data_IF_329653061756
#
_entry.id   IF_329653061756
#
_cell.length_a   1.000
_cell.length_b   1.000
_cell.length_c   1.000
_cell.angle_alpha   90.00
_cell.angle_beta   90.00
_cell.angle_gamma   90.00
#
_symmetry.space_group_name_H-M   'P 1'
#
loop_
_entity.id
_entity.type
_entity.pdbx_description
1 polymer ?
#
# COMPACT_ATOMS: atom_id res chain seq x y z
N UNK A 1 -40.89 27.10 -5.27
CA UNK A 1 -39.26 27.13 -5.92
C UNK A 1 -38.63 27.38 -4.72
N UNK A 2 -38.80 28.10 -3.89
CA UNK A 2 -38.23 29.03 -2.90
C UNK A 2 -37.19 28.08 -1.93
N UNK A 3 -37.91 26.37 -1.60
CA UNK A 3 -37.64 25.56 -0.72
C UNK A 3 -36.75 24.54 -1.58
N UNK A 4 -36.99 23.91 -2.69
CA UNK A 4 -36.22 23.11 -3.57
C UNK A 4 -35.06 23.72 -3.53
N UNK A 5 -34.70 24.68 -3.60
CA UNK A 5 -33.29 25.51 -3.90
C UNK A 5 -33.00 25.85 -2.60
N UNK A 6 -33.33 26.05 -1.61
CA UNK A 6 -32.49 25.83 -0.12
C UNK A 6 -32.59 24.01 0.32
N UNK A 7 -33.03 23.06 -0.03
CA UNK A 7 -32.14 21.66 0.08
C UNK A 7 -31.55 21.50 -1.22
N UNK A 8 -31.08 22.41 -2.39
CA UNK A 8 -30.08 21.89 -2.98
C UNK A 8 -28.91 22.05 -2.32
N UNK A 9 -29.00 23.61 -1.74
CA UNK A 9 -27.94 24.50 -1.00
C UNK A 9 -27.51 23.51 -0.11
N UNK A 10 -28.23 22.87 0.84
CA UNK A 10 -27.99 22.25 2.56
C UNK A 10 -27.75 21.12 2.13
N UNK A 11 -27.94 20.41 0.47
CA UNK A 11 -27.05 19.23 0.29
C UNK A 11 -26.16 19.36 0.03
N UNK A 12 -25.50 20.50 -0.95
CA UNK A 12 -24.10 20.65 -1.56
C UNK A 12 -23.11 20.98 0.05
N UNK A 13 -23.51 21.69 0.88
CA UNK A 13 -22.96 22.10 1.98
C UNK A 13 -22.90 20.86 3.01
N UNK A 14 -23.76 20.02 3.20
CA UNK A 14 -23.35 18.94 3.81
C UNK A 14 -22.58 18.05 3.26
N UNK A 15 -22.28 17.69 1.73
CA UNK A 15 -21.78 16.96 0.85
C UNK A 15 -20.46 17.37 0.63
N UNK A 16 -20.11 18.45 1.35
CA UNK A 16 -18.61 19.50 1.72
C UNK A 16 -18.35 19.57 2.98
N UNK A 17 -18.73 19.56 3.95
CA UNK A 17 -18.57 19.26 5.19
C UNK A 17 -18.54 18.29 5.83
N UNK A 18 -18.93 17.24 5.27
CA UNK A 18 -19.20 15.82 5.54
C UNK A 18 -17.91 15.06 5.76
N UNK A 19 -16.87 14.95 4.78
CA UNK A 19 -15.67 14.48 4.55
C UNK A 19 -14.89 15.21 5.43
N UNK A 20 -15.34 16.10 5.20
CA UNK A 20 -14.24 17.60 6.73
C UNK A 20 -14.38 17.06 7.62
N UNK A 21 -15.67 16.80 8.12
CA UNK A 21 -15.81 16.26 9.74
C UNK A 21 -15.47 14.98 10.11
N UNK A 22 -15.61 13.96 8.97
CA UNK A 22 -14.86 12.75 9.27
C UNK A 22 -13.72 13.03 9.37
N UNK A 23 -12.99 13.60 8.86
CA UNK A 23 -11.27 14.18 9.26
C UNK A 23 -10.91 14.84 10.51
N UNK A 24 -12.18 16.04 10.79
CA UNK A 24 -11.68 16.69 11.77
C UNK A 24 -11.70 16.42 13.31
N UNK A 25 -12.93 14.94 12.98
CA UNK A 25 -13.73 14.76 14.43
C UNK A 25 -12.07 14.03 15.22
N UNK A 26 -11.62 12.91 14.43
CA UNK A 26 -10.34 11.85 15.32
C UNK A 26 -9.38 13.06 15.50
N UNK A 27 -9.05 14.50 14.86
CA UNK A 27 -7.85 15.34 14.80
C UNK A 27 -8.25 15.98 16.12
N UNK A 28 -9.48 15.97 15.98
CA UNK A 28 -9.93 16.99 17.53
C UNK A 28 -10.02 16.33 18.55
N UNK A 29 -10.18 14.92 18.27
CA UNK A 29 -10.22 13.83 19.57
C UNK A 29 -8.63 13.66 20.01
N UNK A 30 -7.78 13.40 18.96
CA UNK A 30 -6.03 13.21 19.46
C UNK A 30 -5.18 14.63 19.84
N UNK A 31 -6.08 15.85 19.64
CA UNK A 31 -5.55 16.99 20.13
C UNK A 31 -6.16 17.03 21.66
N UNK A 32 -7.68 16.99 21.96
CA UNK A 32 -8.03 16.51 23.65
C UNK A 32 -7.11 15.81 23.83
N UNK A 33 -6.80 14.35 23.49
CA UNK A 33 -6.01 13.78 24.60
C UNK A 33 -4.61 14.03 24.43
N UNK A 34 -3.88 14.71 23.55
CA UNK A 34 -2.19 15.19 23.78
C UNK A 34 -2.06 16.80 24.93
N UNK A 35 -3.44 17.32 25.06
CA UNK A 35 -3.44 18.49 25.86
C UNK A 35 -3.36 17.88 27.23
N UNK A 36 -3.45 17.14 27.37
CA UNK A 36 -3.22 16.56 28.79
C UNK A 36 -1.56 16.08 29.01
N UNK A 37 -1.07 16.68 28.47
CA UNK A 37 0.64 16.54 28.92
C UNK A 37 1.38 17.91 29.61
N UNK A 38 1.10 17.68 30.82
CA UNK A 38 1.87 18.82 31.47
C UNK A 38 3.44 19.06 31.67
N UNK A 39 3.61 19.76 30.97
CA UNK A 39 5.11 20.19 31.29
C UNK A 39 5.81 19.66 32.71
N UNK A 40 6.90 19.20 32.52
CA UNK A 40 7.75 18.78 33.84
C UNK A 40 7.42 19.52 35.24
N UNK A 41 6.81 19.23 35.86
CA UNK A 41 7.02 19.68 37.41
C UNK A 41 6.92 18.58 38.83
N UNK A 42 7.83 18.47 39.03
CA UNK A 42 8.13 17.78 40.51
C UNK A 42 7.59 17.31 41.43
N UNK A 43 6.60 16.36 42.45
CA UNK A 43 6.19 15.53 43.35
C UNK A 43 4.55 16.27 43.80
N UNK A 44 3.81 15.77 43.99
CA UNK A 44 3.44 14.64 45.32
C UNK A 44 2.17 14.06 44.97
N UNK A 45 2.16 13.03 46.16
CA UNK A 45 1.07 11.85 46.39
C UNK A 45 -0.71 12.46 46.52
N UNK A 46 -1.10 10.96 46.70
CA UNK A 46 -2.79 10.83 46.93
C UNK A 46 -3.99 12.12 46.23
N UNK A 47 -5.06 11.66 45.48
CA UNK A 47 -5.63 10.31 46.49
C UNK A 47 -6.82 9.84 45.32
N UNK A 48 -7.06 8.61 45.13
CA UNK A 48 -8.05 7.76 43.98
C UNK A 48 -9.32 8.60 43.90
N UNK A 49 -9.72 8.26 42.41
CA UNK A 49 -11.36 7.91 41.59
C UNK A 49 -10.76 6.55 40.55
N UNK A 50 -11.31 5.63 40.71
CA UNK A 50 -11.47 4.60 39.94
C UNK A 50 -12.77 4.82 38.88
N UNK A 51 -11.75 4.70 37.67
CA UNK A 51 -12.29 4.34 36.42
C UNK A 51 -11.56 3.52 35.88
N UNK A 52 -11.68 2.14 35.72
CA UNK A 52 -10.99 1.04 34.96
C UNK A 52 -10.88 1.48 33.54
N UNK A 53 -9.61 2.37 32.88
CA UNK A 53 -9.34 2.06 31.59
C UNK A 53 -8.11 1.62 31.67
N UNK A 54 -8.20 0.74 30.53
CA UNK A 54 -7.40 -0.45 30.75
C UNK A 54 -5.44 -0.14 30.07
N UNK A 55 -5.04 -0.47 31.42
CA UNK A 55 -3.44 -0.35 31.64
C UNK A 55 -2.52 0.43 30.86
N UNK A 56 -2.39 1.71 30.79
CA UNK A 56 -1.23 2.25 30.19
C UNK A 56 0.26 2.75 30.71
N UNK A 57 0.42 1.51 31.52
CA UNK A 57 1.29 1.97 32.68
C UNK A 57 2.70 1.29 32.14
N UNK A 58 3.11 2.10 30.97
CA UNK A 58 4.71 1.64 30.53
C UNK A 58 4.88 2.63 29.00
N UNK A 59 5.70 2.53 28.38
CA UNK A 59 6.25 3.87 27.89
C UNK A 59 6.96 2.89 26.68
N UNK A 60 7.04 2.97 25.18
CA UNK A 60 7.85 2.14 24.10
C UNK A 60 9.21 1.36 24.60
N UNK A 61 10.22 2.56 25.72
CA UNK A 61 10.82 3.05 25.75
C UNK A 61 11.49 1.56 27.12
N UNK A 62 10.09 1.25 28.16
CA UNK A 62 10.28 0.49 29.56
C UNK A 62 10.05 -0.51 29.01
N UNK A 63 11.30 -1.36 28.78
CA UNK A 63 11.59 -3.21 28.47
C UNK A 63 10.58 -3.91 29.66
N UNK A 64 10.09 -2.87 30.69
CA UNK A 64 10.00 -4.15 31.93
C UNK A 64 8.16 -3.67 32.29
N UNK A 65 8.02 -2.89 31.55
CA UNK A 65 6.42 -2.27 31.61
C UNK A 65 5.58 -3.69 31.12
N UNK A 66 3.92 -3.37 31.00
CA UNK A 66 3.25 -4.43 29.98
C UNK A 66 3.50 -3.89 28.69
N UNK A 67 4.21 -2.20 28.21
CA UNK A 67 3.78 -2.23 27.17
C UNK A 67 5.53 -2.60 26.26
N UNK A 68 6.12 -2.86 27.22
CA UNK A 68 7.59 -3.33 26.50
C UNK A 68 7.66 -5.15 26.38
N UNK A 69 6.51 -5.86 27.23
CA UNK A 69 6.63 -7.28 26.75
C UNK A 69 5.88 -7.15 25.63
N UNK A 70 5.14 -6.65 25.16
CA UNK A 70 4.22 -6.49 24.28
C UNK A 70 5.45 -6.32 22.37
N UNK A 71 5.64 -5.45 23.09
CA UNK A 71 6.82 -4.87 22.11
C UNK A 71 8.16 -5.91 22.12
N UNK A 72 8.58 -6.28 23.17
CA UNK A 72 9.34 -7.51 22.99
C UNK A 72 8.87 -8.67 22.10
N UNK A 73 7.24 -8.86 22.75
CA UNK A 73 6.79 -10.40 21.82
C UNK A 73 6.81 -10.31 20.33
N UNK A 74 6.68 -9.08 20.01
CA UNK A 74 6.44 -8.66 18.28
C UNK A 74 7.74 -8.50 17.86
N UNK A 75 8.61 -7.76 18.43
CA UNK A 75 10.17 -8.57 18.14
C UNK A 75 10.78 -9.50 18.01
N UNK A 76 10.52 -10.57 18.62
CA UNK A 76 10.48 -11.86 19.21
C UNK A 76 9.72 -12.41 18.06
N UNK A 77 9.05 -12.34 17.65
CA UNK A 77 8.04 -12.92 16.32
C UNK A 77 8.11 -12.75 15.35
N UNK A 78 8.66 -11.29 14.64
CA UNK A 78 9.06 -10.67 13.53
C UNK A 78 10.60 -10.93 13.11
N UNK A 79 11.70 -10.79 14.19
CA UNK A 79 12.91 -11.28 14.09
C UNK A 79 12.67 -12.44 13.57
N UNK A 80 12.13 -14.06 14.17
CA UNK A 80 12.16 -15.13 13.65
C UNK A 80 11.69 -15.43 12.29
N UNK A 81 10.77 -14.67 12.26
CA UNK A 81 10.06 -14.71 10.86
C UNK A 81 11.30 -13.71 9.77
N UNK A 82 12.06 -13.26 10.13
CA UNK A 82 13.37 -13.10 9.07
C UNK A 82 13.42 -11.43 8.75
N UNK A 83 12.24 -10.48 9.32
CA UNK A 83 12.31 -9.30 9.38
C UNK A 83 13.21 -8.58 9.88
N UNK A 84 13.75 -7.23 8.97
CA UNK A 84 14.98 -6.38 9.44
C UNK A 84 14.49 -5.21 11.24
N UNK A 85 15.44 -5.08 11.91
CA UNK A 85 15.19 -4.55 12.36
C UNK A 85 14.97 -3.14 12.21
N UNK A 86 14.75 -2.30 11.06
CA UNK A 86 13.60 -0.98 10.49
C UNK A 86 12.52 -1.71 10.28
N UNK A 87 12.25 -2.78 9.98
CA UNK A 87 10.74 -3.49 9.94
C UNK A 87 10.23 -3.41 10.74
N UNK A 88 10.66 -3.99 11.85
CA UNK A 88 10.23 -4.57 13.65
C UNK A 88 9.64 -3.30 14.04
N UNK A 89 10.90 -2.15 13.72
CA UNK A 89 10.62 -0.56 15.10
C UNK A 89 9.70 -0.03 14.23
N UNK A 90 9.52 0.09 12.73
CA UNK A 90 8.36 0.92 12.22
C UNK A 90 6.83 0.10 12.39
N UNK A 91 6.94 -1.19 11.94
CA UNK A 91 5.71 -2.00 12.74
C UNK A 91 5.09 -1.43 13.89
N UNK A 92 5.77 -1.68 15.15
CA UNK A 92 5.52 -1.39 16.47
C UNK A 92 5.36 -0.12 16.26
N UNK A 93 5.90 1.06 15.40
CA UNK A 93 5.57 2.38 15.93
C UNK A 93 4.18 2.34 15.01
N UNK A 94 4.09 1.60 14.38
CA UNK A 94 2.47 2.11 13.31
C UNK A 94 1.16 1.63 14.18
N UNK A 95 1.94 0.48 14.89
CA UNK A 95 0.81 -0.34 16.13
C UNK A 95 0.62 0.81 17.58
N UNK A 96 1.69 1.40 17.83
CA UNK A 96 1.80 2.56 18.78
C UNK A 96 0.86 3.97 18.21
N UNK A 97 1.18 4.11 16.94
CA UNK A 97 -0.15 4.99 16.56
C UNK A 97 -1.63 4.97 16.25
N UNK A 98 -1.89 3.46 16.15
CA UNK A 98 -2.98 3.09 15.83
C UNK A 98 -3.87 2.70 17.19
N UNK A 99 -3.46 2.18 18.30
CA UNK A 99 -3.71 2.04 19.85
C UNK A 99 -2.83 2.18 20.84
N UNK A 100 -1.76 2.72 20.62
CA UNK A 100 -0.66 2.73 21.78
C UNK A 100 -0.29 1.03 22.41
N UNK A 101 -0.03 0.54 21.53
CA UNK A 101 0.00 -1.09 21.13
C UNK A 101 -0.83 -2.00 21.89
N UNK A 102 -2.24 -1.12 22.16
CA UNK A 102 -3.35 -1.82 22.79
C UNK A 102 -4.22 -3.09 22.40
N UNK A 103 -4.31 -4.60 22.71
CA UNK A 103 -4.78 -5.47 22.18
C UNK A 103 -6.59 -5.19 22.38
N UNK A 104 -6.66 -4.68 23.37
CA UNK A 104 -7.87 -4.42 23.30
C UNK A 104 -8.56 -3.17 23.01
N UNK A 105 -7.73 -2.35 22.42
CA UNK A 105 -8.48 -0.93 21.90
C UNK A 105 -9.64 -1.31 20.51
N UNK A 106 -10.88 -0.39 21.31
CA UNK A 106 -11.76 -0.40 20.02
C UNK A 106 -12.05 1.13 19.79
N UNK A 107 -12.78 1.21 18.67
CA UNK A 107 -12.51 2.64 17.69
C UNK A 107 -14.51 2.19 17.14
N UNK A 108 -15.32 2.58 17.84
CA UNK A 108 -16.69 2.25 17.24
C UNK A 108 -17.04 2.93 16.19
N UNK A 109 -16.16 4.43 16.23
CA UNK A 109 -15.89 5.28 14.95
C UNK A 109 -16.02 4.69 13.51
N UNK A 110 -15.14 4.53 13.58
CA UNK A 110 -14.13 3.51 12.46
C UNK A 110 -14.59 2.16 12.23
N UNK A 111 -15.28 1.52 13.43
CA UNK A 111 -15.53 -0.17 13.82
C UNK A 111 -14.65 -0.70 13.35
N UNK A 112 -13.22 -0.22 13.77
CA UNK A 112 -12.00 -1.16 13.97
C UNK A 112 -11.44 -1.73 15.73
N UNK A 113 -10.59 -2.60 15.76
CA UNK A 113 -10.33 -3.19 17.00
C UNK A 113 -8.75 -4.10 17.13
N UNK A 114 -7.99 -3.76 18.10
CA UNK A 114 -6.62 -4.09 18.03
C UNK A 114 -5.73 -3.14 17.63
N UNK A 115 -4.31 -3.67 17.61
CA UNK A 115 -3.01 -3.40 17.77
C UNK A 115 -2.83 -2.27 16.93
N UNK A 116 -3.46 -2.62 15.62
CA UNK A 116 -3.18 -2.70 14.51
C UNK A 116 -4.29 -1.83 13.70
N UNK A 117 -5.49 -2.19 14.24
CA UNK A 117 -6.78 -1.25 14.22
C UNK A 117 -7.69 -2.07 13.11
N UNK A 118 -7.82 -3.18 13.19
CA UNK A 118 -8.43 -4.20 11.99
C UNK A 118 -9.72 -3.52 11.89
N UNK A 119 -10.32 -3.89 10.83
CA UNK A 119 -11.80 -4.05 10.72
C UNK A 119 -12.80 -5.13 11.55
N UNK A 120 -13.62 -4.68 12.11
CA UNK A 120 -14.20 -5.13 12.65
C UNK A 120 -15.54 -5.29 12.85
N UNK A 121 -16.58 -4.95 11.10
CA UNK A 121 -17.43 -5.19 10.97
C UNK A 121 -17.82 -3.71 10.21
N UNK A 122 -19.04 -3.30 9.65
CA UNK A 122 -19.17 -1.88 9.39
C UNK A 122 -18.73 -1.65 7.63
N UNK A 123 -17.82 -0.42 7.47
CA UNK A 123 -17.44 0.07 6.16
C UNK A 123 -16.06 -0.58 6.06
N UNK A 124 -15.41 -0.46 7.42
CA UNK A 124 -14.21 -1.14 7.24
C UNK A 124 -13.63 -2.62 6.70
N UNK A 125 -14.89 -3.29 6.88
CA UNK A 125 -14.69 -5.09 6.73
C UNK A 125 -14.65 -5.49 8.41
N UNK A 126 -14.90 -7.36 8.24
CA UNK A 126 -14.30 -8.07 8.79
C UNK A 126 -12.87 -8.55 9.12
N UNK A 127 -12.16 -7.63 9.03
CA UNK A 127 -10.81 -8.45 9.31
C UNK A 127 -10.18 -9.48 10.26
N UNK A 128 -10.71 -9.00 11.09
CA UNK A 128 -10.59 -9.19 12.75
C UNK A 128 -11.22 -10.09 12.99
N UNK A 129 -12.76 -10.39 12.51
CA UNK A 129 -13.38 -11.86 12.90
C UNK A 129 -13.56 -12.61 14.39
N UNK A 130 -12.97 -12.92 14.32
CA UNK A 130 -12.94 -14.23 15.87
C UNK A 130 -11.39 -13.94 16.34
N UNK A 131 -10.82 -12.90 16.24
CA UNK A 131 -9.57 -12.78 16.83
C UNK A 131 -9.54 -12.35 18.37
N UNK A 132 -8.79 -13.04 19.00
CA UNK A 132 -8.67 -12.82 20.40
C UNK A 132 -8.01 -11.51 20.86
N UNK A 133 -8.65 -10.80 21.87
CA UNK A 133 -7.94 -9.83 21.97
C UNK A 133 -6.72 -9.45 22.76
N UNK A 134 -5.82 -10.29 22.18
CA UNK A 134 -4.24 -10.69 23.07
C UNK A 134 -3.35 -10.35 21.68
N UNK A 135 -2.10 -10.14 22.26
CA UNK A 135 -1.16 -9.64 21.12
C UNK A 135 -0.57 -11.06 20.41
N UNK A 136 -0.76 -12.04 21.04
CA UNK A 136 -0.46 -12.98 20.29
C UNK A 136 -1.16 -13.58 18.96
N UNK A 137 -2.28 -13.25 19.63
CA UNK A 137 -3.51 -13.75 18.31
C UNK A 137 -3.56 -13.09 17.18
N UNK A 138 -3.22 -11.24 17.67
CA UNK A 138 -3.29 -10.82 16.60
C UNK A 138 -2.00 -10.72 15.04
N UNK A 139 -0.99 -10.75 16.44
CA UNK A 139 0.30 -10.76 15.50
C UNK A 139 0.49 -12.09 14.46
N UNK A 140 -0.26 -13.27 14.97
CA UNK A 140 -0.57 -14.86 14.62
C UNK A 140 -2.27 -13.94 13.05
N UNK A 141 -2.95 -13.29 13.35
CA UNK A 141 -3.08 -12.63 12.54
C UNK A 141 -2.79 -11.70 11.58
N UNK A 142 -1.63 -11.07 11.83
CA UNK A 142 -0.72 -10.14 10.92
C UNK A 142 -0.17 -11.21 9.74
N UNK A 143 0.72 -11.92 10.60
CA UNK A 143 0.90 -13.15 9.56
C UNK A 143 0.25 -13.44 8.74
N UNK A 144 -0.61 -14.25 9.18
CA UNK A 144 -1.82 -14.64 8.06
C UNK A 144 -1.79 -14.05 7.16
N UNK A 145 -2.38 -12.21 7.76
CA UNK A 145 -2.53 -11.87 6.06
C UNK A 145 -1.58 -11.37 5.20
N UNK A 146 -0.51 -11.38 6.04
CA UNK A 146 0.82 -10.93 5.39
C UNK A 146 1.19 -12.17 3.95
N UNK A 147 1.06 -13.01 4.41
CA UNK A 147 1.03 -14.42 3.56
C UNK A 147 0.46 -14.53 2.80
N UNK A 148 -0.40 -14.10 2.78
CA UNK A 148 -2.17 -14.06 1.77
C UNK A 148 -2.47 -13.02 1.17
N UNK A 149 -3.54 -11.98 1.85
CA UNK A 149 -4.36 -10.71 1.54
C UNK A 149 -3.47 -9.37 1.25
N UNK A 150 -2.46 -9.14 2.22
CA UNK A 150 -1.73 -8.33 2.20
C UNK A 150 0.05 -8.84 1.59
N UNK A 151 -0.16 -10.03 0.80
CA UNK A 151 1.33 -10.63 0.05
C UNK A 151 2.46 -9.22 -0.41
N UNK A 152 1.82 -7.83 -0.94
CA UNK A 152 2.54 -6.64 -1.57
C UNK A 152 2.80 -6.15 -0.44
N UNK A 153 2.46 -5.51 0.98
CA UNK A 153 3.09 -5.25 2.07
C UNK A 153 4.55 -5.84 2.45
N UNK A 154 4.22 -7.53 2.49
CA UNK A 154 5.28 -8.44 3.23
C UNK A 154 6.72 -8.50 2.24
N UNK A 155 6.22 -8.38 0.54
CA UNK A 155 7.61 -7.97 -0.42
C UNK A 155 7.68 -6.37 -0.44
N UNK A 156 7.19 -5.28 -0.05
CA UNK A 156 7.68 -4.01 0.32
C UNK A 156 8.64 -4.01 1.83
N UNK A 157 8.42 -5.10 2.56
CA UNK A 157 8.96 -4.97 3.86
C UNK A 157 10.33 -5.43 3.18
N UNK A 158 9.94 -6.80 2.84
CA UNK A 158 11.16 -7.17 2.39
C UNK A 158 12.54 -6.58 1.35
N UNK A 159 11.86 -5.39 0.87
CA UNK A 159 12.87 -4.78 -0.12
C UNK A 159 13.08 -3.37 0.32
N UNK A 160 12.44 -3.13 1.12
CA UNK A 160 12.23 -1.81 2.32
C UNK A 160 14.25 -1.58 2.53
N UNK A 161 14.49 -0.17 2.78
CA UNK A 161 15.64 -0.18 3.16
C UNK A 161 16.18 0.47 4.28
N UNK A 162 15.06 1.34 4.78
CA UNK A 162 14.81 1.95 5.93
C UNK A 162 14.22 1.87 6.62
N UNK A 163 13.78 2.71 8.00
CA UNK A 163 12.70 2.82 8.33
C UNK A 163 11.22 3.27 7.59
N UNK A 164 11.24 4.70 6.67
CA UNK A 164 11.01 5.52 6.06
C UNK A 164 9.90 4.40 4.93
N UNK A 165 10.65 3.52 4.11
CA UNK A 165 10.12 2.57 3.11
C UNK A 165 9.55 1.72 4.10
N UNK A 166 10.09 1.08 4.99
CA UNK A 166 9.43 0.30 5.93
C UNK A 166 7.79 0.69 6.56
N UNK A 167 7.72 1.62 6.67
CA UNK A 167 7.02 2.56 7.33
C UNK A 167 5.52 2.63 5.88
N UNK A 168 5.82 2.80 5.07
CA UNK A 168 5.72 3.05 4.22
C UNK A 168 4.75 1.72 3.38
N UNK A 169 5.69 0.92 3.63
CA UNK A 169 4.71 -0.36 3.01
C UNK A 169 4.09 -1.09 3.74
N UNK A 170 3.94 -1.07 5.49
CA UNK A 170 3.44 -1.30 6.29
C UNK A 170 1.90 -0.31 5.95
N UNK A 171 1.82 0.91 5.89
CA UNK A 171 0.70 1.79 6.09
C UNK A 171 -0.23 1.90 5.04
N UNK A 172 0.74 1.39 3.49
CA UNK A 172 0.22 1.75 1.54
C UNK A 172 -0.52 0.05 1.82
N UNK A 173 0.24 -0.95 2.26
CA UNK A 173 0.41 -2.82 2.25
C UNK A 173 -0.82 -2.91 3.04
N UNK A 174 -0.79 -2.71 4.21
CA UNK A 174 -1.13 -3.52 5.49
C UNK A 174 -2.46 -2.38 6.12
N UNK A 175 -2.35 -1.28 6.11
CA UNK A 175 -3.11 -0.82 6.47
C UNK A 175 -4.43 -0.02 5.65
N UNK A 176 -3.62 -0.21 4.38
CA UNK A 176 -4.50 0.37 3.50
C UNK A 176 -4.15 1.99 3.36
N UNK A 177 -4.00 2.69 4.24
CA UNK A 177 -3.57 4.12 4.48
C UNK A 177 -2.73 4.59 2.94
N UNK A 178 -3.17 5.51 2.30
CA UNK A 178 -2.46 6.36 0.91
C UNK A 178 -1.04 6.95 1.28
N UNK A 179 -0.57 7.09 0.55
CA UNK A 179 1.01 7.04 0.69
C UNK A 179 1.34 8.56 1.42
N UNK A 180 0.60 9.59 0.16
CA UNK A 180 0.41 10.99 1.07
C UNK A 180 -0.63 11.36 2.09
N UNK A 181 -1.01 10.27 2.97
CA UNK A 181 -2.22 10.73 3.31
C UNK A 181 -1.49 11.07 5.08
N UNK A 182 -1.88 12.50 5.45
CA UNK A 182 -1.70 12.80 6.26
C UNK A 182 -2.01 12.02 8.20
N UNK A 183 -2.41 10.48 7.78
CA UNK A 183 -2.61 9.41 8.74
C UNK A 183 -1.57 9.05 9.26
N UNK A 184 -0.68 8.67 8.27
CA UNK A 184 0.24 8.08 8.59
C UNK A 184 1.80 8.84 10.02
N UNK A 185 1.51 10.38 10.18
CA UNK A 185 2.35 10.91 10.55
C UNK A 185 3.48 10.27 10.46
N UNK A 186 4.50 10.87 9.54
CA UNK A 186 5.71 10.06 9.08
C UNK A 186 6.54 10.51 9.98
N UNK A 187 6.49 12.03 10.41
CA UNK A 187 7.94 12.13 11.57
C UNK A 187 7.61 11.52 12.65
N UNK A 188 6.60 12.11 13.13
CA UNK A 188 6.35 10.54 14.37
C UNK A 188 6.67 9.56 14.55
N UNK A 189 5.95 8.34 13.44
CA UNK A 189 6.26 7.39 13.52
C UNK A 189 7.86 6.75 13.13
N UNK A 190 7.93 7.75 12.59
CA UNK A 190 9.72 7.68 12.75
C UNK A 190 10.74 7.92 14.16
N UNK A 191 10.12 8.97 14.33
CA UNK A 191 10.69 9.13 15.98
C UNK A 191 10.67 7.87 16.81
N UNK A 192 9.51 7.25 16.75
CA UNK A 192 9.28 5.99 17.48
C UNK A 192 9.98 4.69 17.40
N UNK A 193 10.17 4.66 15.77
CA UNK A 193 10.68 3.92 15.41
C UNK A 193 12.13 3.78 15.48
N UNK A 194 12.80 4.79 15.66
CA UNK A 194 14.30 5.34 16.02
C UNK A 194 14.59 5.05 17.22
N UNK A 195 13.36 5.65 18.27
CA UNK A 195 13.41 5.03 19.96
C UNK A 195 13.18 3.72 20.10
N UNK A 196 12.48 2.86 19.62
CA UNK A 196 12.33 1.13 19.43
C UNK A 196 13.71 0.85 19.26
N UNK A 197 13.67 1.16 17.86
CA UNK A 197 14.69 0.60 17.60
C UNK A 197 16.18 0.93 18.30
N UNK A 198 16.92 1.69 18.85
CA UNK A 198 17.58 1.88 19.74
C UNK A 198 17.26 1.48 21.04
N UNK A 199 16.26 1.14 21.64
CA UNK A 199 16.23 0.60 22.90
C UNK A 199 16.11 -0.51 22.90
N UNK A 200 15.66 -1.32 21.95
CA UNK A 200 15.66 -2.96 21.77
C UNK A 200 16.81 -3.44 20.67
N UNK A 201 17.95 -2.55 20.79
CA UNK A 201 18.95 -3.43 19.87
C UNK A 201 18.74 -3.75 18.87
N UNK A 202 17.88 -2.91 17.82
CA UNK A 202 17.40 -3.59 16.33
C UNK A 202 18.26 -3.35 15.64
N UNK A 203 19.60 -3.01 15.43
CA UNK A 203 20.46 -2.67 14.59
C UNK A 203 21.13 -4.30 13.81
N UNK A 204 20.04 -4.63 12.56
CA UNK A 204 20.51 -5.69 12.13
C UNK A 204 19.90 -5.98 10.82
N UNK A 205 20.31 -6.42 9.75
CA UNK A 205 19.41 -6.77 8.93
C UNK A 205 18.87 -7.99 8.89
N UNK A 206 17.70 -8.15 7.60
CA UNK A 206 16.82 -9.07 7.88
C UNK A 206 17.41 -9.86 6.77
N UNK A 207 16.41 -11.52 7.14
CA UNK A 207 16.88 -12.52 5.61
C UNK A 207 15.36 -12.67 5.37
N UNK A 208 14.06 -11.76 5.65
CA UNK A 208 12.81 -11.84 4.58
C UNK A 208 13.01 -12.08 2.94
N UNK A 209 13.13 -13.32 2.50
CA UNK A 209 13.44 -13.19 0.88
C UNK A 209 11.79 -12.73 0.01
N UNK A 210 12.51 -12.02 -0.93
CA UNK A 210 11.23 -11.23 -1.59
C UNK A 210 10.88 -12.41 -2.91
N UNK A 211 11.54 -13.64 -3.05
CA UNK A 211 11.30 -14.97 -3.74
C UNK A 211 10.66 -15.66 -2.52
N UNK A 212 9.32 -16.33 -3.35
CA UNK A 212 8.25 -16.93 -3.02
C UNK A 212 7.30 -17.14 -2.63
N UNK A 213 5.78 -16.68 -2.96
CA UNK A 213 4.34 -17.15 -2.49
C UNK A 213 4.23 -18.51 -2.59
N UNK A 214 5.50 -19.61 -2.37
CA UNK A 214 4.69 -20.88 -2.08
C UNK A 214 4.54 -21.30 -0.80
N UNK A 215 3.05 -21.53 -0.82
CA UNK A 215 2.72 -22.48 0.05
C UNK A 215 3.79 -23.95 -0.62
N UNK A 216 3.94 -24.12 0.66
CA UNK A 216 5.12 -25.25 0.61
C UNK A 216 4.75 -26.41 0.15
N UNK A 217 5.21 -26.61 -1.09
CA UNK A 217 4.96 -28.06 -1.42
C UNK A 217 6.38 -28.87 -1.78
N UNK A 218 6.65 -29.44 -1.32
CA UNK A 218 7.98 -29.80 -1.19
C UNK A 218 8.49 -30.71 -2.43
N UNK A 219 9.82 -30.70 -3.13
CA UNK A 219 10.45 -31.37 -4.37
C UNK A 219 10.33 -30.22 -5.45
N UNK A 220 11.15 -29.05 -5.79
CA UNK A 220 12.36 -29.55 -6.63
C UNK A 220 13.64 -28.32 -6.44
N UNK A 221 14.86 -29.48 -6.71
CA UNK A 221 16.04 -28.75 -6.77
C UNK A 221 16.35 -28.38 -8.64
N UNK A 222 16.83 -26.69 -8.46
CA UNK A 222 17.76 -26.89 -9.91
C UNK A 222 18.52 -25.59 -9.46
N UNK A 223 19.84 -25.74 -9.58
CA UNK A 223 21.32 -25.13 -9.48
C UNK A 223 21.20 -23.83 -10.52
N UNK A 224 21.50 -23.02 -9.74
CA UNK A 224 22.61 -21.68 -10.53
C UNK A 224 22.64 -21.79 -12.02
N UNK A 225 23.18 -20.37 -12.66
CA UNK A 225 24.23 -19.52 -12.83
C UNK A 225 24.13 -18.17 -12.78
N UNK A 226 25.44 -17.23 -12.03
CA UNK A 226 24.87 -16.26 -12.60
C UNK A 226 26.20 -15.86 -13.89
N UNK A 227 25.79 -14.84 -14.18
CA UNK A 227 26.69 -14.06 -15.32
C UNK A 227 26.99 -12.87 -15.09
N UNK A 228 27.34 -12.26 -14.66
CA UNK A 228 27.53 -10.35 -15.11
C UNK A 228 27.82 -9.80 -16.00
N UNK A 229 27.57 -9.02 -16.38
CA UNK A 229 27.76 -7.90 -17.28
C UNK A 229 26.87 -6.42 -17.32
N UNK A 230 27.72 -5.81 -16.99
CA UNK A 230 27.20 -4.12 -17.15
C UNK A 230 27.30 -3.40 -18.46
N UNK A 231 26.05 -2.55 -18.14
CA UNK A 231 25.98 -1.73 -19.38
C UNK A 231 25.29 -2.13 -21.09
N UNK A 232 24.22 -2.04 -21.19
CA UNK A 232 23.23 -1.20 -21.60
C UNK A 232 21.76 -1.06 -21.41
N UNK A 233 21.83 0.33 -21.71
CA UNK A 233 20.37 0.77 -22.48
C UNK A 233 19.63 0.57 -23.21
N UNK A 234 19.52 -0.98 -23.12
CA UNK A 234 18.58 -1.17 -24.77
C UNK A 234 17.48 -1.31 -24.86
N UNK A 235 17.11 0.02 -25.53
CA UNK A 235 15.55 -0.24 -25.90
C UNK A 235 15.22 -1.12 -26.28
N UNK A 236 13.93 -2.06 -25.67
CA UNK A 236 13.24 -3.13 -25.97
C UNK A 236 12.10 -2.81 -26.71
N UNK A 237 11.96 -2.93 -28.21
CA UNK A 237 11.52 -2.28 -29.08
C UNK A 237 10.43 -3.63 -29.76
N UNK A 238 9.49 -3.06 -29.64
CA UNK A 238 7.95 -3.53 -30.49
C UNK A 238 8.00 -2.55 -31.48
N UNK A 239 8.36 -2.18 -32.51
CA UNK A 239 8.42 -1.29 -33.60
C UNK A 239 6.72 -1.16 -34.44
N UNK A 240 6.04 -1.52 -33.61
CA UNK A 240 4.18 -1.80 -34.28
C UNK A 240 3.43 -0.92 -32.91
N UNK A 241 2.86 -0.01 -33.63
CA UNK A 241 1.79 1.06 -32.28
C UNK A 241 0.69 0.46 -32.11
N UNK A 242 0.36 -1.04 -32.52
CA UNK A 242 -0.95 -1.93 -32.59
C UNK A 242 -0.11 -2.66 -31.19
N UNK A 243 -0.41 -2.89 -29.64
CA UNK A 243 -0.31 -3.88 -28.96
C UNK A 243 -0.80 -5.13 -29.30
N UNK A 244 -0.29 -5.97 -28.95
CA UNK A 244 -0.56 -7.40 -28.95
C UNK A 244 -2.55 -7.21 -28.26
N UNK A 245 -3.23 -8.11 -28.98
CA UNK A 245 -4.57 -8.44 -28.57
C UNK A 245 -4.62 -8.63 -27.16
N UNK A 246 -5.72 -8.27 -26.55
CA UNK A 246 -6.17 -8.67 -24.92
C UNK A 246 -6.52 -10.39 -25.24
N UNK A 247 -6.03 -10.82 -23.89
CA UNK A 247 -6.49 -12.53 -23.72
C UNK A 247 -5.54 -13.13 -25.03
N UNK A 248 -4.16 -13.12 -25.16
CA UNK A 248 -3.36 -13.55 -26.42
C UNK A 248 -1.98 -13.94 -25.56
N UNK A 249 -0.69 -14.38 -25.63
CA UNK A 249 -0.01 -14.38 -25.20
C UNK A 249 0.40 -15.55 -23.81
N UNK A 250 1.61 -16.51 -23.89
CA UNK A 250 2.08 -17.12 -22.99
C UNK A 250 3.27 -16.52 -22.28
N UNK A 251 3.67 -16.69 -21.10
CA UNK A 251 5.08 -16.78 -20.11
C UNK A 251 5.02 -18.00 -19.27
N UNK A 252 6.46 -17.91 -19.02
CA UNK A 252 7.08 -18.90 -17.85
C UNK A 252 6.98 -18.68 -16.70
N UNK A 253 6.83 -17.56 -16.49
CA UNK A 253 6.44 -16.75 -14.55
C UNK A 253 5.68 -17.45 -14.48
N UNK A 254 4.79 -17.35 -13.00
CA UNK A 254 3.90 -17.64 -12.51
C UNK A 254 3.75 -16.99 -10.62
N UNK A 255 2.85 -16.72 -11.03
CA UNK A 255 2.43 -16.01 -9.29
C UNK A 255 2.58 -14.63 -9.10
N UNK A 256 2.62 -13.78 -8.37
CA UNK A 256 3.21 -12.25 -8.02
C UNK A 256 4.45 -12.49 -8.14
N UNK A 257 4.39 -11.43 -9.56
CA UNK A 257 6.19 -10.49 -9.43
C UNK A 257 6.79 -10.07 -10.03
N UNK A 258 7.87 -9.14 -9.79
CA UNK A 258 7.91 -7.68 -9.74
C UNK A 258 9.34 -7.43 -10.13
N UNK A 259 9.81 -6.40 -11.42
CA UNK A 259 10.82 -6.68 -11.79
C UNK A 259 11.17 -5.60 -12.48
N UNK A 260 12.00 -4.71 -12.29
CA UNK A 260 13.14 -3.16 -12.47
C UNK A 260 13.01 -3.66 -14.13
N UNK A 261 13.03 -2.62 -14.61
CA UNK A 261 13.34 -2.51 -15.90
C UNK A 261 15.09 -3.03 -16.67
N UNK A 262 15.64 -3.26 -15.83
CA UNK A 262 16.72 -4.09 -16.36
C UNK A 262 16.73 -5.79 -16.07
N UNK A 263 14.92 -6.28 -15.54
CA UNK A 263 15.61 -7.82 -14.81
C UNK A 263 14.42 -7.97 -15.79
N UNK A 264 13.70 -7.73 -16.36
CA UNK A 264 12.33 -7.59 -16.92
C UNK A 264 12.56 -9.17 -17.68
N UNK A 265 11.84 -10.34 -17.73
CA UNK A 265 12.01 -12.10 -18.64
C UNK A 265 11.96 -11.15 -20.10
N UNK A 266 12.78 -12.39 -20.39
CA UNK A 266 12.72 -12.32 -22.18
C UNK A 266 11.34 -12.04 -22.66
N UNK A 267 10.79 -13.34 -22.28
CA UNK A 267 9.30 -13.83 -22.45
C UNK A 267 7.89 -12.78 -22.22
N UNK A 268 8.43 -11.69 -21.28
CA UNK A 268 7.47 -10.47 -20.81
C UNK A 268 7.95 -9.22 -21.56
N UNK A 269 9.23 -8.93 -21.46
CA UNK A 269 9.51 -8.27 -23.38
C UNK A 269 8.40 -7.62 -24.21
N UNK A 270 8.00 -8.62 -24.78
CA UNK A 270 7.15 -8.31 -25.93
C UNK A 270 5.69 -7.65 -25.57
N UNK A 271 5.59 -7.68 -24.01
CA UNK A 271 4.13 -6.94 -23.79
C UNK A 271 4.72 -5.98 -23.28
N UNK A 272 5.97 -5.49 -23.08
CA UNK A 272 6.13 -4.15 -22.77
C UNK A 272 6.30 -3.02 -23.94
N UNK A 273 5.59 -2.18 -23.62
CA UNK A 273 5.24 -1.53 -24.93
C UNK A 273 6.92 -0.59 -24.78
N UNK A 274 7.29 0.07 -26.05
CA UNK A 274 8.54 1.01 -25.70
C UNK A 274 8.08 2.62 -25.47
N UNK A 275 8.13 2.99 -23.83
CA UNK A 275 7.55 4.01 -23.44
C UNK A 275 8.91 4.85 -23.11
N UNK A 276 9.69 4.76 -23.74
CA UNK A 276 10.92 5.57 -23.74
C UNK A 276 10.86 6.82 -21.97
N UNK A 277 11.55 7.25 -21.51
CA UNK A 277 11.82 8.27 -20.35
C UNK A 277 11.34 9.44 -21.25
N UNK A 278 12.09 9.73 -22.66
CA UNK A 278 11.26 10.83 -22.81
C UNK A 278 9.70 10.70 -23.41
N UNK A 279 8.91 9.54 -23.75
CA UNK A 279 7.59 10.34 -23.17
C UNK A 279 6.99 10.25 -22.12
N UNK A 280 7.82 9.80 -21.02
CA UNK A 280 7.17 10.05 -19.92
C UNK A 280 7.50 11.91 -19.14
N UNK A 281 6.70 12.38 -19.71
CA UNK A 281 6.57 13.81 -18.88
C UNK A 281 6.38 14.18 -17.23
N UNK A 282 7.22 13.92 -16.60
CA UNK A 282 6.96 14.41 -15.44
C UNK A 282 6.48 15.49 -15.03
N UNK A 283 6.39 16.58 -15.93
CA UNK A 283 6.14 18.23 -15.54
C UNK A 283 4.21 17.89 -15.54
N UNK A 284 3.77 16.98 -15.94
CA UNK A 284 2.24 16.47 -15.99
C UNK A 284 2.09 16.43 -14.64
N UNK A 285 2.67 15.69 -13.48
CA UNK A 285 2.75 15.53 -12.08
C UNK A 285 3.17 16.52 -11.41
N UNK A 286 3.04 16.41 -10.10
CA UNK A 286 3.69 17.37 -8.85
C UNK A 286 4.80 16.56 -7.99
N UNK A 287 6.02 17.50 -7.56
CA UNK A 287 7.31 17.06 -6.90
C UNK A 287 6.66 15.65 -6.20
N UNK A 288 5.93 16.10 -5.20
CA UNK A 288 5.46 15.60 -3.91
C UNK A 288 5.04 13.91 -4.79
N UNK A 289 4.43 13.51 -5.84
CA UNK A 289 3.46 12.84 -6.49
C UNK A 289 4.87 12.00 -7.48
N UNK A 290 6.04 12.54 -7.76
CA UNK A 290 7.15 11.40 -8.44
C UNK A 290 7.47 10.25 -8.01
N UNK A 291 7.34 9.58 -7.38
CA UNK A 291 7.64 8.57 -6.60
C UNK A 291 6.46 7.24 -6.29
N UNK A 292 5.64 8.30 -6.27
CA UNK A 292 4.52 7.49 -6.48
C UNK A 292 3.61 6.76 -7.13
N UNK A 293 2.95 5.75 -7.00
CA UNK A 293 1.75 5.26 -8.23
C UNK A 293 0.97 5.64 -8.88
N UNK A 294 0.27 6.62 -8.17
CA UNK A 294 -0.53 7.55 -8.80
C UNK A 294 0.08 8.64 -9.96
N UNK A 295 1.00 9.37 -9.87
CA UNK A 295 1.75 10.10 -10.01
C UNK A 295 2.81 9.77 -11.15
N UNK A 296 3.08 8.25 -11.31
CA UNK A 296 3.52 7.36 -12.56
C UNK A 296 2.09 7.46 -12.77
N UNK A 297 1.32 6.75 -12.64
CA UNK A 297 -0.21 6.79 -13.25
C UNK A 297 -0.78 7.71 -14.39
N UNK A 298 -0.74 9.07 -13.32
CA UNK A 298 -0.47 9.97 -14.57
C UNK A 298 0.02 10.61 -15.75
N UNK A 299 1.53 10.29 -15.24
CA UNK A 299 2.57 10.49 -16.16
C UNK A 299 1.89 9.60 -17.66
N UNK A 300 2.46 8.12 -17.50
CA UNK A 300 2.32 6.69 -17.72
C UNK A 300 0.81 7.15 -19.07
N UNK A 301 -0.39 7.45 -18.41
CA UNK A 301 -1.27 8.03 -19.32
C UNK A 301 -1.43 8.65 -19.92
N UNK A 302 -0.86 9.87 -20.05
CA UNK A 302 -0.81 10.66 -20.78
C UNK A 302 0.52 10.69 -21.74
N UNK A 303 1.34 9.74 -21.43
CA UNK A 303 2.31 9.39 -23.09
C UNK A 303 1.55 8.16 -24.07
N UNK A 304 0.68 7.50 -23.05
CA UNK A 304 -0.63 6.67 -24.44
C UNK A 304 -1.89 7.10 -24.85
N UNK A 305 -2.41 8.10 -24.31
CA UNK A 305 -3.41 8.49 -24.37
C UNK A 305 -3.52 9.85 -24.91
N UNK A 306 -4.00 10.32 -26.41
CA UNK A 306 -4.29 11.59 -26.33
C UNK A 306 -5.86 11.91 -26.73
N UNK A 307 -6.14 13.23 -26.61
CA UNK A 307 -5.93 14.27 -25.84
C UNK A 307 -5.09 14.06 -24.32
N UNK A 308 -4.04 14.27 -24.25
CA UNK A 308 -4.02 14.58 -22.49
C UNK A 308 -5.25 14.94 -21.44
N UNK A 309 -4.55 14.69 -20.33
CA UNK A 309 -5.87 14.51 -19.37
C UNK A 309 -5.44 14.88 -18.03
N UNK A 310 -5.46 15.35 -17.32
CA UNK A 310 -5.57 15.32 -15.41
C UNK A 310 -6.24 14.62 -14.56
N UNK A 311 -6.16 13.62 -13.30
CA UNK A 311 -6.56 13.54 -12.49
C UNK A 311 -6.14 13.44 -11.36
N UNK A 312 -6.38 13.36 -10.09
CA UNK A 312 -6.15 13.41 -8.56
C UNK A 312 -6.63 12.27 -7.80
N UNK A 313 -5.79 11.88 -7.10
CA UNK A 313 -6.10 10.89 -6.24
C UNK A 313 -5.29 9.67 -5.34
N UNK A 314 -5.37 8.83 -4.46
CA UNK A 314 -4.72 7.73 -4.05
C UNK A 314 -5.47 6.54 -5.31
N UNK A 315 -3.94 5.79 -4.94
CA UNK A 315 -4.30 4.33 -5.72
C UNK A 315 -5.77 3.77 -6.06
N UNK A 316 -6.54 3.91 -4.50
CA UNK A 316 -7.74 3.30 -4.50
C UNK A 316 -8.73 3.75 -5.05
N UNK A 317 -8.53 4.99 -5.88
CA UNK A 317 -9.63 5.40 -6.41
C UNK A 317 -8.89 6.26 -7.92
N UNK A 318 -7.96 5.52 -8.28
CA UNK A 318 -7.37 6.40 -9.61
C UNK A 318 -8.28 6.19 -10.63
N UNK A 319 -8.98 5.02 -10.63
CA UNK A 319 -9.97 4.09 -11.79
C UNK A 319 -11.08 5.08 -11.50
N UNK A 320 -11.60 5.71 -10.68
CA UNK A 320 -12.99 6.47 -11.04
C UNK A 320 -12.80 8.17 -11.28
N UNK A 321 -11.62 8.57 -10.78
CA UNK A 321 -10.86 9.83 -11.29
C UNK A 321 -10.81 10.10 -12.56
N UNK A 322 -10.23 8.78 -13.28
CA UNK A 322 -10.02 8.78 -14.92
C UNK A 322 -11.16 8.55 -15.73
N UNK A 323 -12.06 7.63 -15.13
CA UNK A 323 -13.46 7.45 -15.49
C UNK A 323 -14.48 8.40 -15.31
N UNK A 324 -14.31 9.57 -14.73
CA UNK A 324 -15.04 11.01 -14.20
C UNK A 324 -14.55 11.65 -15.34
N UNK A 325 -12.89 11.78 -15.48
CA UNK A 325 -12.38 13.32 -16.31
C UNK A 325 -12.54 12.34 -18.25
N UNK A 326 -12.38 11.13 -18.33
CA UNK A 326 -12.81 10.61 -19.67
C UNK A 326 -14.12 10.42 -20.26
N UNK A 327 -14.85 10.58 -19.20
CA UNK A 327 -16.44 10.09 -19.46
C UNK A 327 -16.55 8.94 -20.09
N UNK A 328 -15.92 7.76 -19.14
CA UNK A 328 -16.13 6.24 -19.49
C UNK A 328 -16.31 5.62 -17.98
N UNK A 329 -16.90 4.11 -17.91
CA UNK A 329 -17.55 3.53 -16.96
C UNK A 329 -16.19 2.99 -16.33
N UNK A 330 -16.03 2.91 -14.74
CA UNK A 330 -15.62 1.96 -13.72
C UNK A 330 -15.92 0.69 -14.52
N UNK A 331 -15.04 -0.42 -14.78
CA UNK A 331 -15.41 -1.65 -14.87
C UNK A 331 -14.15 -2.61 -14.08
N UNK A 332 -14.70 -4.24 -14.38
CA UNK A 332 -13.86 -5.34 -13.79
C UNK A 332 -13.44 -5.99 -14.67
N UNK A 333 -13.46 -5.19 -15.37
CA UNK A 333 -12.33 -6.14 -16.84
C UNK A 333 -11.75 -4.98 -17.29
N UNK A 334 -10.01 -5.87 -17.15
CA UNK A 334 -9.10 -5.68 -17.67
C UNK A 334 -8.86 -5.08 -19.23
N UNK A 335 -8.28 -4.32 -19.83
CA UNK A 335 -7.78 -3.94 -20.74
C UNK A 335 -6.29 -3.52 -20.93
N UNK A 336 -5.45 -3.90 -21.91
CA UNK A 336 -4.34 -2.95 -22.31
C UNK A 336 -4.35 -1.03 -22.84
N UNK A 337 -3.70 -0.88 -21.74
CA UNK A 337 -4.05 0.88 -21.55
C UNK A 337 -4.80 1.50 -20.85
N UNK A 338 -5.91 0.54 -20.01
CA UNK A 338 -6.70 1.38 -18.91
C UNK A 338 -5.63 1.19 -17.79
N UNK A 339 -6.42 2.32 -17.34
CA UNK A 339 -5.67 2.27 -15.43
C UNK A 339 -6.44 1.96 -14.51
N UNK A 340 -5.71 0.83 -13.66
CA UNK A 340 -6.52 0.50 -12.48
C UNK A 340 -6.30 1.16 -11.16
N UNK A 341 -7.35 0.56 -10.58
CA UNK A 341 -7.60 1.07 -8.83
C UNK A 341 -7.44 -0.04 -7.80
N UNK A 342 -6.71 -0.25 -6.79
CA UNK A 342 -6.77 -1.69 -6.12
C UNK A 342 -6.49 -0.95 -4.27
N UNK A 343 -7.88 -1.31 -3.55
CA UNK A 343 -7.81 -0.75 -1.98
C UNK A 343 -6.66 -1.97 -1.24
N UNK A 344 -6.28 -3.14 -1.65
CA UNK A 344 -5.37 -4.07 -0.67
C UNK A 344 -4.02 -4.37 -1.75
N UNK A 345 -3.19 -3.97 -2.21
CA UNK A 345 -2.65 -2.33 -1.01
C UNK A 345 -3.42 -1.21 -1.90
N UNK A 346 -3.69 -0.08 -1.26
CA UNK A 346 -4.03 1.16 -1.92
C UNK A 346 -3.00 1.33 -2.60
N UNK A 347 -3.31 1.10 -4.21
CA UNK A 347 -2.24 0.95 -5.51
C UNK A 347 -2.89 1.34 -6.60
N UNK A 348 -2.15 2.32 -7.49
CA UNK A 348 -2.70 2.20 -8.99
C UNK A 348 -1.42 1.51 -10.24
N UNK A 349 -1.79 1.97 -11.29
CA UNK A 349 -1.05 1.58 -12.36
C UNK A 349 -1.64 1.63 -13.55
N UNK A 350 -1.00 0.96 -14.68
CA UNK A 350 -1.65 0.69 -16.48
C UNK A 350 -1.24 -0.67 -16.89
N UNK A 351 -1.88 -1.32 -17.07
CA UNK A 351 -2.26 -2.64 -18.02
C UNK A 351 -1.92 -2.42 -19.00
N UNK A 352 -0.52 -3.16 -19.20
CA UNK A 352 -0.10 -3.19 -20.38
C UNK A 352 -0.27 -4.55 -21.72
N UNK A 353 -0.65 -5.03 -21.07
CA UNK A 353 -1.07 -6.84 -21.61
C UNK A 353 -2.07 -7.51 -20.61
N UNK A 354 -3.41 -8.38 -21.33
CA UNK A 354 -4.16 -9.09 -20.64
C UNK A 354 -3.54 -10.72 -21.29
N UNK A 355 -3.05 -11.48 -20.48
CA UNK A 355 -2.21 -12.73 -20.96
C UNK A 355 -3.59 -13.70 -21.07
N UNK A 356 -3.31 -15.04 -22.27
CA UNK A 356 -4.34 -15.93 -22.54
C UNK A 356 -5.12 -16.47 -21.03
N UNK A 357 -4.60 -16.47 -19.99
CA UNK A 357 -4.82 -17.27 -18.53
C UNK A 357 -5.47 -15.84 -17.94
N UNK A 358 -5.52 -14.95 -18.19
CA UNK A 358 -6.17 -14.04 -17.97
C UNK A 358 -5.29 -13.15 -16.84
N UNK A 359 -3.77 -13.61 -16.77
CA UNK A 359 -3.19 -13.07 -15.15
C UNK A 359 -2.84 -11.12 -16.38
N UNK A 360 -2.44 -10.26 -15.64
CA UNK A 360 -1.78 -9.11 -16.01
C UNK A 360 -0.20 -8.49 -16.02
N UNK A 361 0.11 -7.96 -17.15
CA UNK A 361 1.51 -7.16 -16.78
C UNK A 361 1.25 -6.00 -17.24
N UNK A 362 1.49 -5.35 -15.80
CA UNK A 362 1.02 -4.11 -15.74
C UNK A 362 2.65 -3.20 -15.26
N UNK A 363 2.48 -1.76 -15.50
CA UNK A 363 3.08 -0.93 -15.23
C UNK A 363 2.91 -0.18 -13.94
N UNK A 364 3.61 -0.04 -13.00
CA UNK A 364 3.46 0.53 -12.12
C UNK A 364 4.69 0.90 -11.24
N UNK A 365 4.22 1.76 -9.87
CA UNK A 365 5.62 2.64 -9.40
C UNK A 365 4.77 2.93 -7.98
N UNK A 366 6.10 2.10 -7.54
CA UNK A 366 5.57 2.13 -5.55
C UNK A 366 5.47 0.75 -5.08
N UNK A 367 5.20 -0.50 -6.22
CA UNK A 367 4.64 -1.60 -5.25
C UNK A 367 5.76 -2.05 -4.52
N UNK A 368 7.12 -2.47 -5.17
CA UNK A 368 8.20 -3.08 -4.60
C UNK A 368 9.64 -2.60 -5.12
N UNK A 369 9.61 -2.16 -6.41
CA UNK A 369 10.79 -2.20 -7.05
C UNK A 369 11.30 -1.08 -7.70
N UNK A 370 10.17 0.04 -6.95
CA UNK A 370 10.33 1.29 -7.65
C UNK A 370 10.08 2.25 -6.73
N UNK A 371 9.55 3.33 -7.47
CA UNK A 371 9.12 4.48 -6.51
C UNK A 371 9.71 4.48 -5.16
N UNK A 372 9.07 5.10 -3.71
CA UNK A 372 9.76 5.52 -2.71
C UNK A 372 9.84 4.41 -1.74
N UNK A 373 9.27 3.29 -2.11
CA UNK A 373 9.38 2.09 -1.47
C UNK A 373 10.49 1.32 -1.57
N UNK A 374 11.44 1.71 -2.77
CA UNK A 374 12.57 1.33 -3.42
C UNK A 374 13.54 2.41 -2.98
N UNK A 375 13.36 3.93 -2.65
CA UNK A 375 14.28 4.67 -2.57
C UNK A 375 14.85 4.80 -4.54
N UNK A 376 13.70 4.75 -5.18
CA UNK A 376 14.47 4.98 -6.79
C UNK A 376 13.29 6.37 -7.15
N UNK A 377 13.75 7.15 -8.00
CA UNK A 377 12.78 8.47 -8.30
C UNK A 377 12.25 8.60 -10.46
N UNK A 378 10.78 8.99 -9.92
CA UNK A 378 10.82 8.98 -11.57
C UNK A 378 10.88 7.66 -12.35
N UNK A 379 10.98 6.49 -11.61
CA UNK A 379 10.92 5.58 -11.83
C UNK A 379 10.05 4.21 -12.25
N UNK A 380 10.00 3.41 -12.70
CA UNK A 380 8.48 2.08 -12.88
C UNK A 380 9.08 0.76 -12.73
N UNK A 381 8.55 0.09 -12.24
CA UNK A 381 8.51 -1.74 -12.11
C UNK A 381 7.56 -2.40 -13.38
N UNK A 382 8.33 -3.44 -13.60
CA UNK A 382 6.44 -4.44 -14.72
C UNK A 382 6.58 -5.47 -13.60
N UNK A 383 5.14 -5.75 -13.35
CA UNK A 383 4.46 -6.38 -12.38
C UNK A 383 3.70 -7.57 -13.53
N UNK A 384 4.11 -8.42 -13.10
CA UNK A 384 2.81 -9.68 -13.36
C UNK A 384 1.78 -10.34 -12.18
N UNK A 385 0.67 -9.65 -12.52
CA UNK A 385 -0.22 -10.32 -11.52
C UNK A 385 -1.31 -11.16 -12.09
N UNK A 386 -1.32 -12.32 -10.92
CA UNK A 386 -1.91 -12.95 -11.30
C UNK A 386 -3.67 -13.09 -11.06
N UNK A 387 -4.32 -13.22 -12.07
CA UNK A 387 -6.24 -13.13 -12.35
C UNK A 387 -6.17 -13.82 -10.86
N UNK A 388 -6.16 -14.68 -10.21
CA UNK A 388 -6.61 -14.87 -8.67
C UNK A 388 -6.27 -13.71 -7.68
N UNK A 389 -4.83 -12.99 -7.87
CA UNK A 389 -4.48 -11.59 -6.80
C UNK A 389 -5.41 -10.61 -7.01
N UNK A 390 -6.59 -10.70 -8.34
CA UNK A 390 -7.10 -9.25 -8.64
C UNK A 390 -8.54 -9.43 -9.14
N UNK A 391 -9.07 -10.33 -9.50
CA UNK A 391 -10.49 -10.70 -9.54
C UNK A 391 -11.28 -10.51 -8.53
N UNK A 392 -12.53 -10.49 -8.46
CA UNK A 392 -13.65 -10.34 -8.00
C UNK A 392 -13.66 -11.44 -6.70
N UNK A 393 -13.54 -10.99 -5.26
CA UNK A 393 -13.74 -12.22 -4.28
C UNK A 393 -12.23 -12.73 -4.07
N UNK A 394 -10.54 -11.61 -4.98
CA UNK A 394 -9.59 -12.50 -4.71
C UNK A 394 -8.98 -11.93 -3.22
N UNK A 395 -9.96 -11.79 -2.43
CA UNK A 395 -9.33 -11.67 -0.94
C UNK A 395 -8.14 -12.10 -0.28
N UNK A 396 -7.96 -13.00 -0.62
CA UNK A 396 -7.41 -14.40 -0.22
C UNK A 396 -5.55 -13.57 -1.05
N UNK A 397 -5.40 -12.93 -2.21
CA UNK A 397 -3.91 -12.57 -2.31
C UNK A 397 -3.75 -11.10 -2.99
N UNK A 398 -2.69 -10.26 -2.51
CA UNK A 398 -2.22 -9.87 -3.49
C UNK A 398 -2.57 -8.00 -3.82
N UNK A 399 -3.35 -8.00 -4.74
CA UNK A 399 -3.74 -6.83 -5.21
C UNK A 399 -5.45 -6.47 -4.69
N UNK A 400 -6.15 -7.49 -4.19
CA UNK A 400 -7.63 -7.40 -3.76
C UNK A 400 -8.48 -7.18 -4.92
N UNK A 401 -9.74 -7.03 -5.16
CA UNK A 401 -10.83 -6.96 -6.05
C UNK A 401 -10.00 -5.53 -6.73
N UNK A 402 -9.80 -5.61 -8.10
CA UNK A 402 -9.01 -4.22 -9.13
C UNK A 402 -10.21 -3.83 -9.75
N UNK A 403 -10.30 -2.40 -9.94
CA UNK A 403 -11.16 -1.96 -11.09
C UNK A 403 -10.67 -1.10 -11.52
N UNK A 404 -11.32 -0.80 -12.88
CA UNK A 404 -10.37 -0.20 -14.25
C UNK A 404 -11.13 0.85 -15.14
N UNK A 405 -10.35 1.69 -15.58
CA UNK A 405 -10.96 2.53 -16.43
C UNK A 405 -10.21 2.68 -17.65
N UNK A 406 -10.90 2.40 -19.03
CA UNK A 406 -10.20 2.40 -20.44
C UNK A 406 -10.53 3.73 -21.39
N UNK A 407 -9.85 4.74 -21.28
CA UNK A 407 -10.63 5.82 -21.87
C UNK A 407 -10.53 5.76 -23.45
N UNK A 408 -10.06 5.02 -23.55
CA UNK A 408 -10.92 4.53 -25.45
C UNK A 408 -12.45 3.78 -25.74
N UNK A 409 -12.76 3.58 -24.40
CA UNK A 409 -14.48 3.55 -24.11
C UNK A 409 -14.96 4.79 -24.80
N UNK A 410 -14.44 5.97 -24.46
CA UNK A 410 -14.54 7.19 -24.98
C UNK A 410 -13.55 7.41 -26.72
N UNK A 411 -14.69 7.35 -28.19
CA UNK A 411 -13.92 7.66 -29.12
C UNK A 411 -13.01 9.19 -29.14
N UNK A 412 -13.20 10.21 -28.36
CA UNK A 412 -12.65 11.18 -28.37
C UNK A 412 -10.82 10.98 -27.48
N UNK A 413 -10.58 9.82 -27.24
CA UNK A 413 -9.09 9.16 -26.71
C UNK A 413 -8.92 8.41 -28.04
N UNK A 414 -7.48 8.28 -27.88
CA UNK A 414 -6.91 7.32 -28.72
C UNK A 414 -5.43 7.19 -27.91
N UNK A 415 -5.36 5.68 -28.22
CA UNK A 415 -4.30 5.15 -27.40
C UNK A 415 -3.47 5.13 -28.87
N UNK A 416 -2.16 5.35 -28.32
CA UNK A 416 -0.71 5.03 -29.15
C UNK A 416 0.22 4.56 -27.77
N UNK A 417 0.73 3.64 -28.13
CA UNK A 417 1.70 2.48 -27.55
C UNK A 417 3.35 3.34 -27.69
#
# INVERSE_FOLDING_TARGET
MKNKVKQAVVMKIALYCAPLLVILIPVLLIIALTMNNPSVTCQTDTTTTSSDSGSSNGSLTDKNSDIGKRVSYIIDRFKKAGYSGDNISAIIAIGWRESNLNPKAVNPAGSVKGIWQWGAGGINGNRYQNTADTVEAQVDLAFKELASSHTVARLGLANAKDIDSSALAWDTGFEGVGASDPQRKVSEVKAWAESIKKTYDLNFEGSLSSGNNAVSDSNTSASNSADSDSNNQSAYCNTDDSGSADGTGKIKESGLSFWDKNSIPDDIKPYVHNITSKKLDWSLTTPDAYDQCAGFSQVYMNAIWSPNFTFRGNGNVTAEAVAKVTSVKVTTTPKAGAVFSSDRPNHTGVVLHVLANGDLIIANQNAVKSGQNAGTSKDYEITLVPKKSYAKDSQAVGYGDMTFAYPGDNSKYKLHW
#
